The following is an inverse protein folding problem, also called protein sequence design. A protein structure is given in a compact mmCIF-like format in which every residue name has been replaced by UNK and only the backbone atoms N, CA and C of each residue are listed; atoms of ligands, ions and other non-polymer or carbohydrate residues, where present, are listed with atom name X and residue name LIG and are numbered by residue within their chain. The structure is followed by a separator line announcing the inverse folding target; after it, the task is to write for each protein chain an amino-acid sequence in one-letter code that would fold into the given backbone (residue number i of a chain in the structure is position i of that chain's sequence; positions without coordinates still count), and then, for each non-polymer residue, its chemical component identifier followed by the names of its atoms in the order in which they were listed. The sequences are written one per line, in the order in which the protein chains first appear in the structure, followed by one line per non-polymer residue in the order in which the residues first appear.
data_IF_274711989736
#
_entry.id   IF_274711989736
#
_cell.length_a   1.000
_cell.length_b   1.000
_cell.length_c   1.000
_cell.angle_alpha   90.00
_cell.angle_beta   90.00
_cell.angle_gamma   90.00
#
_symmetry.space_group_name_H-M   'P 1'
#
loop_
_entity.id
_entity.type
_entity.pdbx_description
1 polymer ?
#
# COMPACT_ATOMS: atom_id res chain seq x y z
N UNK A 1 -12.96 -1.23 20.32
CA UNK A 1 -12.98 0.09 19.28
C UNK A 1 -12.86 -0.68 18.25
N UNK A 2 -13.16 0.34 17.21
CA UNK A 2 -13.57 -0.46 15.93
C UNK A 2 -12.15 0.08 14.81
N UNK A 3 -11.55 -1.15 14.46
CA UNK A 3 -10.21 0.02 13.05
C UNK A 3 -10.25 -0.40 12.37
N UNK A 4 -9.83 1.22 11.83
CA UNK A 4 -9.94 2.39 10.36
C UNK A 4 -8.77 1.81 9.36
N UNK A 5 -8.60 1.66 8.03
CA UNK A 5 -7.63 0.83 7.39
C UNK A 5 -7.51 2.29 6.46
N UNK A 6 -6.10 3.07 5.80
CA UNK A 6 -6.34 3.61 5.05
C UNK A 6 -5.10 3.28 3.79
N UNK A 7 -5.65 2.85 2.80
CA UNK A 7 -4.63 1.95 2.18
C UNK A 7 -4.21 2.92 0.69
N UNK A 8 -2.67 2.93 1.04
CA UNK A 8 -1.85 3.98 -0.24
C UNK A 8 -1.78 2.65 -1.44
N UNK A 9 -1.58 3.49 -2.30
CA UNK A 9 -1.11 2.73 -3.50
C UNK A 9 -0.36 3.99 -4.50
N UNK A 10 0.40 3.26 -5.47
CA UNK A 10 1.26 3.92 -6.20
C UNK A 10 0.97 3.99 -7.54
N UNK A 11 -0.13 5.46 -7.88
CA UNK A 11 -0.62 6.08 -9.03
C UNK A 11 0.73 6.05 -10.20
N UNK A 12 0.63 5.30 -11.25
CA UNK A 12 1.70 5.66 -12.72
C UNK A 12 1.19 6.71 -13.18
N UNK A 13 1.09 7.77 -13.37
CA UNK A 13 1.27 9.47 -13.84
C UNK A 13 1.82 9.06 -15.05
N UNK A 14 1.66 9.86 -15.93
CA UNK A 14 2.29 9.97 -17.67
C UNK A 14 3.70 10.09 -17.39
N UNK A 15 3.96 11.12 -16.16
CA UNK A 15 5.04 11.78 -15.62
C UNK A 15 6.23 9.93 -15.46
N UNK A 16 5.68 9.75 -14.55
CA UNK A 16 6.32 8.38 -13.86
C UNK A 16 6.52 7.17 -14.70
N UNK A 17 5.49 7.26 -15.72
CA UNK A 17 5.22 6.13 -17.32
C UNK A 17 6.31 6.80 -17.99
N UNK A 18 7.11 7.79 -18.61
CA UNK A 18 8.08 8.36 -19.10
C UNK A 18 9.28 7.81 -18.58
N UNK A 19 9.47 8.34 -17.25
CA UNK A 19 10.49 7.79 -16.52
C UNK A 19 10.67 6.31 -16.62
N UNK A 20 9.95 5.63 -16.75
CA UNK A 20 9.85 3.70 -16.52
C UNK A 20 10.64 3.19 -17.86
N UNK A 21 10.01 4.07 -19.05
CA UNK A 21 10.16 4.07 -20.14
C UNK A 21 11.80 4.39 -20.82
N UNK A 22 12.71 4.82 -19.85
CA UNK A 22 13.82 4.90 -20.03
C UNK A 22 14.94 4.24 -20.39
N UNK A 23 16.02 4.07 -20.55
CA UNK A 23 16.64 3.47 -20.39
C UNK A 23 17.61 3.18 -19.60
N UNK A 24 17.88 4.46 -19.03
CA UNK A 24 18.42 5.15 -17.85
C UNK A 24 17.58 5.34 -17.14
N UNK A 25 17.33 3.99 -15.94
CA UNK A 25 16.03 4.94 -14.69
C UNK A 25 16.49 5.79 -13.70
N UNK A 26 15.55 7.01 -13.82
CA UNK A 26 15.78 7.74 -12.71
C UNK A 26 15.31 7.33 -11.40
N UNK A 27 16.21 7.63 -9.89
CA UNK A 27 15.91 7.50 -8.73
C UNK A 27 14.73 6.89 -8.10
N UNK A 28 13.58 7.75 -8.86
CA UNK A 28 12.09 7.57 -8.61
C UNK A 28 11.92 6.56 -9.33
N UNK A 29 12.05 6.20 -10.85
CA UNK A 29 11.55 4.97 -11.59
C UNK A 29 12.20 4.00 -10.62
N UNK A 30 13.48 4.15 -9.99
CA UNK A 30 14.14 2.76 -9.55
C UNK A 30 13.29 2.42 -8.33
N UNK A 31 12.99 3.30 -7.21
CA UNK A 31 12.63 3.12 -6.40
C UNK A 31 10.65 2.73 -6.17
N UNK A 32 10.05 3.08 -7.75
CA UNK A 32 8.64 2.30 -7.63
C UNK A 32 9.20 0.47 -8.61
N UNK A 33 10.36 0.35 -9.19
CA UNK A 33 10.53 -1.07 -9.15
C UNK A 33 11.06 -2.13 -8.22
N UNK A 34 11.71 -1.33 -7.07
CA UNK A 34 12.02 -2.04 -5.76
C UNK A 34 10.67 -2.39 -5.26
N UNK A 35 9.98 -1.65 -5.57
CA UNK A 35 8.42 -2.13 -4.13
C UNK A 35 8.11 -3.26 -5.33
N UNK A 36 7.90 -3.14 -6.59
CA UNK A 36 7.38 -4.47 -6.92
C UNK A 36 8.27 -5.64 -7.45
N UNK A 37 9.42 -5.25 -6.56
CA UNK A 37 10.32 -6.78 -6.29
C UNK A 37 10.33 -6.94 -4.98
N UNK A 38 9.64 -6.24 -4.09
CA UNK A 38 9.71 -7.00 -2.52
C UNK A 38 9.65 -8.33 -2.57
N UNK A 39 10.11 -9.15 -1.71
CA UNK A 39 10.22 -10.56 -1.69
C UNK A 39 10.87 -10.72 -2.57
N UNK A 40 11.81 -10.19 -3.56
CA UNK A 40 12.35 -11.02 -4.73
C UNK A 40 13.62 -10.43 -4.69
N UNK A 41 14.30 -10.47 -3.20
CA UNK A 41 15.63 -10.05 -3.08
C UNK A 41 15.78 -8.15 -2.02
N UNK A 42 14.71 -7.20 -2.49
CA UNK A 42 14.33 -6.43 -2.17
C UNK A 42 13.84 -6.11 -0.98
N UNK A 43 14.46 -5.50 0.35
CA UNK A 43 13.79 -5.61 1.82
C UNK A 43 13.00 -4.66 2.00
N UNK A 44 11.74 -5.02 2.39
CA UNK A 44 10.35 -4.43 2.61
C UNK A 44 10.58 -3.09 2.94
N UNK A 45 11.32 -2.72 4.26
CA UNK A 45 11.17 -1.61 5.02
C UNK A 45 11.95 -0.50 4.30
N UNK A 46 13.24 -1.32 3.58
CA UNK A 46 14.14 0.22 2.54
C UNK A 46 13.44 0.32 1.58
N UNK A 47 12.47 -0.61 0.57
CA UNK A 47 11.93 -0.66 -0.60
C UNK A 47 10.61 0.63 -0.33
N UNK A 48 9.99 0.25 0.70
CA UNK A 48 8.75 1.61 0.93
C UNK A 48 9.73 2.47 1.32
N UNK A 49 10.31 2.81 2.68
CA UNK A 49 11.01 4.02 2.78
C UNK A 49 11.15 4.95 1.27
N UNK A 50 12.10 4.38 0.63
CA UNK A 50 12.69 5.10 -0.37
C UNK A 50 11.63 5.51 -1.17
N UNK A 51 10.21 4.46 -1.31
CA UNK A 51 8.91 5.18 -2.48
C UNK A 51 7.84 6.24 -1.45
N UNK A 52 8.31 6.31 -0.14
CA UNK A 52 7.55 7.57 0.16
C UNK A 52 8.60 8.78 0.14
N UNK A 53 9.97 8.35 0.21
CA UNK A 53 10.64 9.66 0.02
C UNK A 53 10.96 9.88 -1.31
N UNK A 54 9.79 9.29 -2.21
CA UNK A 54 10.37 9.59 -3.51
C UNK A 54 8.74 10.27 -4.22
N UNK A 55 7.95 10.15 -3.01
CA UNK A 55 6.63 10.32 -2.64
C UNK A 55 5.47 9.78 -3.94
N UNK A 56 6.04 8.58 -4.20
CA UNK A 56 5.38 7.74 -4.89
C UNK A 56 3.96 6.55 -4.29
N UNK A 57 3.61 6.95 -2.89
CA UNK A 57 2.24 6.76 -2.33
C UNK A 57 1.10 7.77 -2.39
N UNK A 58 -0.16 7.40 -2.95
CA UNK A 58 -1.12 8.07 -2.35
C UNK A 58 -2.42 7.33 -1.26
N UNK A 59 -2.87 8.16 -0.63
CA UNK A 59 -3.93 7.13 -0.23
C UNK A 59 -5.51 7.26 -1.03
N UNK A 60 -5.65 5.92 -1.48
CA UNK A 60 -6.89 6.00 -2.40
C UNK A 60 -8.30 5.13 -2.02
N UNK A 61 -7.96 4.87 -0.67
CA UNK A 61 -9.45 3.92 -0.16
C UNK A 61 -8.99 4.16 1.74
N UNK A 62 -10.22 4.02 2.07
CA UNK A 62 -10.66 4.34 3.43
C UNK A 62 -11.81 3.11 3.68
N UNK A 63 -11.18 2.59 4.72
CA UNK A 63 -11.86 1.20 5.26
C UNK A 63 -12.33 1.20 6.82
N UNK A 64 -12.95 0.48 6.95
CA UNK A 64 -13.68 1.02 8.22
C UNK A 64 -14.28 -1.14 8.76
N UNK A 65 -13.35 -1.72 9.22
CA UNK A 65 -13.67 -2.72 9.82
C UNK A 65 -14.93 -3.37 10.43
N UNK A 66 -16.10 -3.96 10.40
CA UNK A 66 -17.09 -4.20 10.84
C UNK A 66 -17.33 -5.00 12.03
N UNK A 67 -15.60 -5.13 12.71
CA UNK A 67 -15.73 -5.99 13.98
C UNK A 67 -14.06 -6.35 14.84
N UNK A 68 -13.90 -7.36 15.16
CA UNK A 68 -12.55 -7.42 15.35
C UNK A 68 -11.47 -7.88 14.82
N UNK A 69 -10.40 -6.75 14.66
CA UNK A 69 -9.49 -7.63 13.95
C UNK A 69 -8.86 -8.26 14.09
N UNK A 70 -8.48 -9.75 13.01
CA UNK A 70 -8.52 -10.85 13.24
C UNK A 70 -7.06 -11.27 12.24
N UNK A 71 -6.50 -12.28 12.12
CA UNK A 71 -5.46 -12.65 11.17
C UNK A 71 -6.29 -12.72 9.43
N UNK A 72 -7.39 -12.53 9.54
CA UNK A 72 -7.75 -12.89 7.91
C UNK A 72 -8.04 -11.46 7.68
N UNK A 73 -8.16 -10.33 8.74
CA UNK A 73 -8.50 -8.94 7.97
C UNK A 73 -7.62 -8.63 6.69
N UNK A 74 -6.41 -8.53 6.54
CA UNK A 74 -6.17 -8.08 5.64
C UNK A 74 -6.33 -9.16 4.59
N UNK A 75 -6.48 -10.02 4.34
CA UNK A 75 -7.37 -10.86 3.58
C UNK A 75 -8.31 -10.15 3.11
N UNK A 76 -8.74 -9.89 3.70
CA UNK A 76 -10.55 -9.33 3.76
C UNK A 76 -10.48 -7.92 2.94
N UNK A 77 -9.05 -7.21 3.40
CA UNK A 77 -8.62 -6.04 2.99
C UNK A 77 -8.57 -6.34 1.31
N UNK A 78 -8.06 -6.86 0.81
CA UNK A 78 -7.29 -7.12 -0.44
C UNK A 78 -8.61 -7.08 -1.17
N UNK A 79 -9.49 -8.11 -0.51
CA UNK A 79 -10.52 -8.90 -1.84
C UNK A 79 -11.57 -7.52 -1.74
N UNK A 80 -11.75 -6.71 -0.85
CA UNK A 80 -12.46 -5.50 -1.10
C UNK A 80 -12.40 -4.53 -1.69
N UNK A 81 -11.00 -4.27 -1.74
CA UNK A 81 -10.18 -3.37 -2.46
C UNK A 81 -10.07 -4.18 -3.95
N UNK A 82 -9.68 -5.01 -4.33
CA UNK A 82 -10.38 -5.53 -5.68
C UNK A 82 -11.87 -5.70 -5.92
N UNK A 83 -12.62 -5.63 -5.24
CA UNK A 83 -13.99 -5.78 -5.85
C UNK A 83 -14.53 -7.24 -5.48
N UNK A 84 -14.16 -8.30 -4.79
CA UNK A 84 -14.29 -9.71 -4.30
C UNK A 84 -14.67 -9.58 -2.52
N UNK A 85 -15.15 -8.54 -1.84
CA UNK A 85 -15.60 -8.60 -0.63
C UNK A 85 -17.06 -9.02 -0.69
N UNK A 86 -17.01 -9.69 0.68
CA UNK A 86 -18.14 -10.08 1.33
C UNK A 86 -19.14 -9.22 2.29
N UNK A 87 -18.64 -7.87 1.92
CA UNK A 87 -19.39 -6.92 2.54
C UNK A 87 -18.97 -6.29 4.00
N UNK A 88 -17.24 -7.34 5.04
CA UNK A 88 -17.20 -7.13 5.90
C UNK A 88 -16.72 -5.67 6.19
N UNK A 89 -16.01 -5.21 4.99
CA UNK A 89 -15.73 -3.95 5.69
C UNK A 89 -16.36 -2.86 4.94
N UNK A 90 -16.61 -2.00 5.27
CA UNK A 90 -17.44 -0.28 4.76
C UNK A 90 -16.29 0.37 3.82
N UNK A 91 -16.22 0.69 2.83
CA UNK A 91 -15.11 0.76 1.70
C UNK A 91 -15.55 2.55 1.22
N UNK A 92 -14.86 3.34 1.17
CA UNK A 92 -14.87 4.71 0.45
C UNK A 92 -13.84 4.96 -0.60
N UNK A 93 -14.32 5.30 -1.88
CA UNK A 93 -12.98 5.36 -2.60
C UNK A 93 -12.84 6.91 -2.10
N UNK A 94 -11.50 7.23 -1.91
CA UNK A 94 -10.90 8.95 -1.82
C UNK A 94 -10.64 9.45 -3.15
N UNK A 95 -9.93 8.96 -3.98
CA UNK A 95 -9.61 9.00 -5.72
C UNK A 95 -9.60 7.91 -6.48
N UNK A 96 -9.65 8.14 -7.85
CA UNK A 96 -9.77 6.82 -8.95
C UNK A 96 -8.51 6.11 -8.70
N UNK A 97 -8.12 4.41 -8.45
CA UNK A 97 -7.44 3.50 -8.21
C UNK A 97 -7.66 2.67 -8.96
N UNK A 98 -6.27 1.68 -9.32
CA UNK A 98 -6.62 0.47 -9.73
C UNK A 98 -6.72 -0.74 -8.44
N UNK A 99 -6.48 -2.16 -9.05
CA UNK A 99 -6.97 -3.01 -7.30
C UNK A 99 -5.98 -3.09 -6.90
N UNK A 100 -6.02 -3.66 -5.96
CA UNK A 100 -4.89 -3.86 -4.80
C UNK A 100 -3.97 -4.45 -5.47
N UNK A 101 -2.41 -4.52 -5.13
CA UNK A 101 -1.54 -5.79 -5.61
C UNK A 101 -0.14 -5.49 -4.76
N UNK A 102 0.75 -6.20 -5.05
CA UNK A 102 2.10 -6.17 -4.80
C UNK A 102 2.76 -4.49 -4.77
N UNK A 103 3.12 -4.35 -3.35
CA UNK A 103 3.67 -3.39 -2.80
C UNK A 103 2.42 -2.42 -2.45
N UNK A 104 1.52 -2.40 -1.98
CA UNK A 104 -0.02 -1.68 -1.83
C UNK A 104 0.31 -1.94 -0.10
N UNK A 105 -0.06 -0.82 0.56
CA UNK A 105 0.06 -0.52 2.26
C UNK A 105 -1.13 -0.36 2.60
N UNK A 106 -1.62 -0.88 3.50
CA UNK A 106 -2.13 -1.22 4.66
C UNK A 106 -1.83 -0.18 5.74
N UNK A 107 -2.28 0.78 6.45
CA UNK A 107 -2.16 1.90 7.58
C UNK A 107 -3.62 1.29 8.81
N UNK A 108 -2.93 1.09 9.38
CA UNK A 108 -4.02 0.83 10.06
C UNK A 108 -4.43 1.71 11.89
N UNK A 109 -4.98 2.58 10.90
CA UNK A 109 -5.16 3.73 12.10
C UNK A 109 -5.57 3.56 13.41
N UNK A 110 -5.72 2.86 14.37
CA UNK A 110 -5.90 2.46 15.76
C UNK A 110 -4.83 1.95 16.17
N UNK A 111 -4.38 0.77 15.59
CA UNK A 111 -2.80 0.19 16.09
C UNK A 111 -1.69 0.94 15.80
N UNK A 112 -1.46 2.11 14.57
CA UNK A 112 -0.47 2.72 14.15
C UNK A 112 0.39 2.02 13.22
N UNK A 113 0.14 0.70 12.70
CA UNK A 113 1.01 -0.35 12.11
C UNK A 113 0.76 -0.03 10.32
N UNK A 114 1.83 -0.05 9.98
CA UNK A 114 2.03 -0.41 8.58
C UNK A 114 2.49 -1.68 7.78
N UNK A 115 1.60 -1.97 6.99
CA UNK A 115 1.60 -3.33 6.56
C UNK A 115 1.55 -3.27 4.59
N UNK A 116 2.56 -3.96 4.59
CA UNK A 116 2.96 -4.07 2.75
C UNK A 116 2.56 -5.58 2.32
N UNK A 117 1.79 -5.08 1.20
CA UNK A 117 1.27 -6.96 0.32
C UNK A 117 2.78 -7.18 -0.50
N UNK A 118 2.73 -8.42 -0.09
CA UNK A 118 3.51 -9.22 -0.21
C UNK A 118 3.43 -9.92 -1.33
N UNK A 119 3.96 -11.25 -2.79
CA UNK A 119 3.40 -11.74 -3.50
C UNK A 119 3.11 -13.18 -2.64
N UNK A 120 3.51 -13.54 -1.69
CA UNK A 120 2.81 -14.34 -0.57
C UNK A 120 2.54 -13.46 0.90
N UNK A 121 1.63 -13.14 1.37
CA UNK A 121 0.93 -12.61 1.93
C UNK A 121 1.07 -11.58 2.67
N UNK A 122 1.41 -10.81 3.78
CA UNK A 122 1.60 -10.08 4.39
C UNK A 122 2.96 -9.02 5.18
N UNK A 123 3.86 -8.31 5.06
CA UNK A 123 4.75 -7.68 5.97
C UNK A 123 4.48 -6.43 6.71
N UNK A 124 4.47 -6.43 8.00
CA UNK A 124 4.43 -5.38 9.15
C UNK A 124 5.93 -4.87 9.07
N UNK A 125 6.27 -3.36 8.51
CA UNK A 125 7.04 -2.67 8.73
C UNK A 125 7.12 -2.24 10.30
N UNK A 126 8.88 -2.60 10.31
CA UNK A 126 9.51 -2.29 11.27
C UNK A 126 9.79 -1.11 11.78
N UNK A 127 9.49 -0.05 10.80
CA UNK A 127 10.12 1.45 10.96
C UNK A 127 8.71 1.85 11.16
N UNK A 128 8.00 2.50 12.06
CA UNK A 128 6.87 3.12 12.44
C UNK A 128 6.79 4.60 12.60
N UNK A 129 7.85 5.46 12.04
CA UNK A 129 8.57 6.95 12.57
C UNK A 129 8.08 7.09 10.85
N UNK A 130 7.93 5.89 9.94
CA UNK A 130 7.06 6.31 8.22
C UNK A 130 5.82 7.47 8.64
N UNK A 131 6.17 8.16 8.63
CA UNK A 131 5.09 10.02 9.00
C UNK A 131 4.38 9.35 7.38
N UNK A 132 3.32 8.34 7.32
CA UNK A 132 2.30 9.11 6.31
C UNK A 132 1.29 10.58 6.61
N UNK A 133 1.96 11.69 5.89
CA UNK A 133 1.24 12.70 6.03
C UNK A 133 -0.40 12.28 5.61
N UNK A 134 -1.43 11.78 6.70
CA UNK A 134 -2.70 11.73 6.71
C UNK A 134 -3.12 12.70 7.23
N UNK A 135 -3.26 13.30 6.47
CA UNK A 135 -4.17 15.23 6.28
C UNK A 135 -5.27 14.64 5.35
#
# INVERSE_FOLDING_TARGET
MTHSYLIYQRPVDAWLQADLNLEIQSPRAKAYFNIAMVGMGHEPDTAVADAIKHDLYQPTMFMIGMGKRTRYTLGHIFDEGNEHGNGDLSVEHIRKHSSMSVGDLVVDLLDNTVEVCMPMGWYELFDTTLNFNVA
#
